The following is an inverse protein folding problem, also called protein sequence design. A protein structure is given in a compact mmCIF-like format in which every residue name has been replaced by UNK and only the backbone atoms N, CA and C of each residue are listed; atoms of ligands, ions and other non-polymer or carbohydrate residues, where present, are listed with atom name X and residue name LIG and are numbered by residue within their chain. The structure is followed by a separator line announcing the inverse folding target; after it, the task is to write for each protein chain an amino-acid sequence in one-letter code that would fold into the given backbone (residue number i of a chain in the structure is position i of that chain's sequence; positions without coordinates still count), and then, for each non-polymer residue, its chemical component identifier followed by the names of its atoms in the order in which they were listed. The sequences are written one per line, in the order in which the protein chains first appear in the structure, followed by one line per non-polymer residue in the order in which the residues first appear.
data_IF_127150334993
#
_entry.id   IF_127150334993
#
_cell.length_a   1.000
_cell.length_b   1.000
_cell.length_c   1.000
_cell.angle_alpha   90.00
_cell.angle_beta   90.00
_cell.angle_gamma   90.00
#
_symmetry.space_group_name_H-M   'P 1'
#
loop_
_entity.id
_entity.type
_entity.pdbx_description
1 polymer ?
#
# COMPACT_ATOMS: atom_id res chain seq x y z
N UNK A 1 -4.24 18.67 -9.30
CA UNK A 1 -4.13 18.29 -10.96
C UNK A 1 -5.37 18.35 -11.58
N UNK A 2 -5.22 19.01 -13.11
CA UNK A 2 -6.71 18.70 -13.58
C UNK A 2 -6.88 17.59 -14.51
N UNK A 3 -7.48 16.32 -12.94
CA UNK A 3 -8.38 15.28 -13.56
C UNK A 3 -9.42 14.86 -12.71
N UNK A 4 -10.60 14.07 -13.43
CA UNK A 4 -11.47 13.79 -12.15
C UNK A 4 -11.44 13.15 -11.35
N UNK A 5 -10.43 11.88 -11.46
CA UNK A 5 -10.28 11.08 -10.38
C UNK A 5 -9.23 11.72 -9.26
N UNK A 6 -9.58 11.62 -8.11
CA UNK A 6 -8.48 12.35 -7.13
C UNK A 6 -9.55 12.90 -5.99
N UNK A 7 -9.11 13.10 -5.04
CA UNK A 7 -10.19 14.12 -3.79
C UNK A 7 -10.34 15.50 -4.38
N UNK A 8 -11.14 15.88 -4.40
CA UNK A 8 -11.91 17.02 -4.05
C UNK A 8 -10.84 18.41 -3.41
N UNK A 9 -10.81 19.12 -3.70
CA UNK A 9 -9.99 20.39 -2.71
C UNK A 9 -11.11 21.15 -2.30
N UNK A 10 -11.58 20.91 -0.49
CA UNK A 10 -12.27 21.44 -0.49
C UNK A 10 -12.37 22.79 0.39
N UNK A 11 -12.19 23.92 -0.86
CA UNK A 11 -12.09 25.35 -1.13
C UNK A 11 -12.57 25.93 -1.97
N UNK A 12 -13.82 26.95 -1.82
CA UNK A 12 -14.02 27.64 -2.83
C UNK A 12 -13.42 29.27 -2.62
N UNK A 13 -12.96 29.75 -4.19
CA UNK A 13 -12.62 31.17 -4.21
C UNK A 13 -13.83 32.13 -5.12
N UNK A 14 -13.60 32.76 -4.21
CA UNK A 14 -14.85 34.16 -3.72
C UNK A 14 -13.96 35.39 -4.13
N UNK A 15 -14.98 36.37 -4.83
CA UNK A 15 -14.45 37.35 -5.06
C UNK A 15 -13.80 38.16 -4.41
N UNK A 16 -14.88 38.82 -3.16
CA UNK A 16 -14.30 39.30 -2.15
C UNK A 16 -13.39 38.80 -0.84
N UNK A 17 -13.68 37.23 -0.73
CA UNK A 17 -12.67 36.93 0.35
C UNK A 17 -11.42 36.01 0.40
N UNK A 18 -11.09 35.64 -1.23
CA UNK A 18 -10.27 35.16 -1.93
C UNK A 18 -10.15 33.37 -1.81
N UNK A 19 -9.57 32.77 -1.71
CA UNK A 19 -9.54 31.14 -1.09
C UNK A 19 -10.25 31.31 0.33
N UNK A 20 -11.63 30.74 0.26
CA UNK A 20 -12.43 30.29 1.45
C UNK A 20 -11.87 28.74 1.72
N UNK A 21 -11.76 27.91 2.98
CA UNK A 21 -12.45 26.27 3.30
C UNK A 21 -13.77 26.07 3.30
N UNK A 22 -14.25 25.13 3.15
CA UNK A 22 -15.45 24.66 3.17
C UNK A 22 -15.58 24.75 4.85
N UNK A 23 -17.24 24.63 5.24
CA UNK A 23 -17.35 24.50 6.80
C UNK A 23 -17.11 22.82 6.85
N UNK A 24 -16.97 22.59 8.06
CA UNK A 24 -17.29 21.22 8.47
C UNK A 24 -18.57 20.53 8.27
N UNK A 25 -19.76 20.97 8.36
CA UNK A 25 -20.96 20.51 7.91
C UNK A 25 -21.07 20.31 6.65
N UNK A 26 -20.33 20.96 5.67
CA UNK A 26 -20.04 20.85 4.09
C UNK A 26 -18.76 19.33 3.28
N UNK A 27 -18.31 18.77 4.79
CA UNK A 27 -17.87 17.95 4.51
C UNK A 27 -18.36 16.16 4.68
N UNK A 28 -18.02 15.29 3.82
CA UNK A 28 -17.48 15.35 3.08
C UNK A 28 -17.60 15.99 1.67
N UNK A 29 -16.13 16.34 0.64
CA UNK A 29 -16.54 17.40 -0.83
C UNK A 29 -16.88 16.20 -0.92
N UNK A 30 -18.00 15.60 -1.94
CA UNK A 30 -17.89 14.98 -2.64
C UNK A 30 -17.98 15.03 -4.45
N UNK A 31 -17.40 13.93 -5.38
CA UNK A 31 -17.36 14.55 -6.72
C UNK A 31 -18.72 14.45 -7.08
N UNK A 32 -19.31 15.25 -8.16
CA UNK A 32 -20.70 14.99 -8.90
C UNK A 32 -20.76 13.38 -9.88
N UNK A 33 -21.58 12.81 -9.78
CA UNK A 33 -21.80 11.70 -10.55
C UNK A 33 -21.89 12.38 -12.13
N UNK A 34 -21.10 11.96 -13.43
CA UNK A 34 -20.81 12.53 -14.41
C UNK A 34 -20.71 11.05 -15.60
N UNK A 35 -21.36 11.52 -16.99
CA UNK A 35 -21.49 10.28 -17.39
C UNK A 35 -19.99 10.18 -18.46
N UNK A 36 -19.50 11.69 -18.24
CA UNK A 36 -17.75 11.74 -18.98
C UNK A 36 -17.25 12.43 -17.98
N UNK A 37 -16.37 12.16 -18.06
CA UNK A 37 -15.02 12.81 -17.40
C UNK A 37 -13.71 12.88 -17.90
N UNK A 38 -13.45 12.83 -19.12
CA UNK A 38 -12.48 12.93 -20.15
C UNK A 38 -11.61 14.25 -19.85
N UNK A 39 -10.49 14.38 -20.15
CA UNK A 39 -9.71 15.76 -20.38
C UNK A 39 -10.23 16.36 -21.22
N UNK A 40 -9.89 17.43 -21.18
CA UNK A 40 -10.06 18.68 -21.91
C UNK A 40 -8.85 19.25 -22.52
N UNK A 41 -9.17 19.58 -23.80
CA UNK A 41 -8.51 19.66 -24.58
C UNK A 41 -7.86 21.26 -24.73
N UNK A 42 -8.66 22.13 -23.52
CA UNK A 42 -7.54 23.44 -22.98
C UNK A 42 -6.90 23.43 -21.79
N UNK A 43 -6.68 22.01 -21.41
CA UNK A 43 -6.01 21.36 -20.12
C UNK A 43 -6.55 22.13 -18.82
N UNK A 44 -7.65 22.48 -18.79
CA UNK A 44 -8.78 22.40 -17.55
C UNK A 44 -8.74 21.37 -16.95
N UNK A 45 -9.31 21.51 -15.80
CA UNK A 45 -10.04 19.95 -14.95
C UNK A 45 -11.65 19.98 -15.96
N UNK A 46 -11.64 18.46 -16.19
CA UNK A 46 -13.30 18.10 -16.57
C UNK A 46 -14.39 18.82 -15.75
N UNK A 47 -14.05 18.79 -14.09
CA UNK A 47 -14.65 19.47 -13.02
C UNK A 47 -15.70 20.85 -13.67
N UNK A 48 -13.88 22.22 -14.03
CA UNK A 48 -14.85 22.82 -14.47
C UNK A 48 -15.51 23.19 -15.44
N UNK A 49 -16.44 22.14 -16.78
CA UNK A 49 -17.32 22.11 -17.48
C UNK A 49 -18.57 22.23 -16.72
N UNK A 50 -18.54 21.64 -15.46
CA UNK A 50 -19.65 21.11 -14.22
C UNK A 50 -19.93 22.77 -13.44
N UNK A 51 -20.67 22.66 -14.25
CA UNK A 51 -21.40 24.46 -13.66
C UNK A 51 -22.23 24.86 -12.44
N UNK A 52 -22.98 23.29 -12.70
CA UNK A 52 -23.83 23.44 -11.52
C UNK A 52 -23.01 23.01 -10.24
N UNK A 53 -22.02 22.31 -10.10
CA UNK A 53 -21.18 21.94 -8.79
C UNK A 53 -20.16 22.97 -8.87
N UNK A 54 -19.78 23.67 -9.98
CA UNK A 54 -18.65 24.31 -9.86
C UNK A 54 -19.24 25.62 -9.29
N UNK A 55 -20.38 26.14 -9.48
CA UNK A 55 -21.24 27.30 -8.62
C UNK A 55 -21.32 27.30 -7.87
N UNK A 56 -20.68 28.22 -6.44
CA UNK A 56 -21.74 27.68 -4.91
C UNK A 56 -21.52 29.10 -4.58
N UNK A 57 -21.96 29.01 -3.05
CA UNK A 57 -22.18 29.96 -2.20
C UNK A 57 -20.82 30.25 -1.45
N UNK A 58 -20.10 31.42 -1.05
CA UNK A 58 -18.99 31.76 0.15
C UNK A 58 -19.51 31.29 1.21
N UNK A 59 -18.76 30.58 2.16
CA UNK A 59 -18.99 30.37 3.15
C UNK A 59 -18.72 31.48 4.36
N UNK A 60 -18.03 32.10 4.46
CA UNK A 60 -17.46 33.33 4.89
C UNK A 60 -18.79 34.81 4.83
N UNK A 61 -19.16 34.94 3.18
CA UNK A 61 -19.80 35.83 3.17
C UNK A 61 -21.43 35.93 2.28
N UNK A 62 -21.32 34.15 2.17
CA UNK A 62 -23.01 34.26 1.50
C UNK A 62 -22.94 35.05 0.01
N UNK A 63 -21.70 35.79 -0.27
CA UNK A 63 -21.64 35.92 -2.22
C UNK A 63 -21.30 34.72 -2.81
N UNK A 64 -21.31 35.01 -4.01
CA UNK A 64 -21.52 34.25 -5.33
C UNK A 64 -19.99 33.61 -4.85
N UNK A 65 -19.37 31.91 -5.22
CA UNK A 65 -18.26 31.25 -5.01
C UNK A 65 -17.99 30.40 -6.22
N UNK A 66 -16.76 29.93 -6.51
CA UNK A 66 -16.39 28.64 -7.47
C UNK A 66 -15.43 28.19 -6.46
N UNK A 67 -16.29 26.82 -6.67
CA UNK A 67 -15.41 25.61 -5.77
C UNK A 67 -13.88 25.30 -6.60
N UNK A 68 -13.10 24.49 -6.13
CA UNK A 68 -11.82 24.28 -6.78
C UNK A 68 -12.01 23.29 -7.78
N UNK A 69 -11.74 23.12 -8.58
CA UNK A 69 -11.54 22.18 -9.96
C UNK A 69 -10.34 21.37 -10.10
N UNK A 70 -9.45 21.85 -9.48
CA UNK A 70 -8.36 20.59 -9.05
C UNK A 70 -8.18 19.69 -8.63
N UNK A 71 -7.95 18.81 -8.81
CA UNK A 71 -8.26 17.35 -7.96
C UNK A 71 -6.78 17.18 -7.37
N UNK A 72 -6.67 16.22 -6.02
CA UNK A 72 -5.31 15.76 -5.31
C UNK A 72 -5.13 14.30 -6.11
N UNK A 73 -4.10 13.95 -5.93
CA UNK A 73 -3.74 12.78 -6.36
C UNK A 73 -3.97 12.10 -5.72
N UNK A 74 -4.19 10.35 -6.20
CA UNK A 74 -4.57 9.67 -4.70
C UNK A 74 -3.62 8.93 -3.89
N UNK A 75 -2.12 9.68 -4.18
CA UNK A 75 -1.56 10.32 -3.24
C UNK A 75 -1.48 10.77 -1.55
N UNK A 76 -2.77 11.85 -1.74
CA UNK A 76 -2.96 12.32 -0.98
C UNK A 76 -3.70 11.68 0.04
N UNK A 77 -4.74 10.77 -0.18
CA UNK A 77 -5.46 9.70 0.16
C UNK A 77 -4.26 8.36 1.01
N UNK A 78 -3.73 8.33 0.12
CA UNK A 78 -2.59 6.95 0.47
C UNK A 78 -1.78 7.19 1.68
N UNK A 79 -1.35 8.97 1.82
CA UNK A 79 -0.85 9.34 2.76
C UNK A 79 -1.49 9.34 4.46
N UNK A 80 -2.37 8.70 4.70
CA UNK A 80 -2.78 8.58 5.82
C UNK A 80 -3.40 7.28 6.14
N UNK A 81 -3.75 6.42 5.16
CA UNK A 81 -4.21 4.86 5.55
C UNK A 81 -3.81 4.10 6.61
N UNK A 82 -2.26 4.07 7.13
CA UNK A 82 -1.73 3.76 8.04
C UNK A 82 -2.29 4.22 9.47
N UNK A 83 -2.86 5.93 9.16
CA UNK A 83 -2.98 6.18 10.65
C UNK A 83 -4.43 5.92 11.16
N UNK A 84 -5.35 5.75 9.97
CA UNK A 84 -6.86 5.35 9.98
C UNK A 84 -7.05 3.70 10.52
N UNK A 85 -5.59 3.15 9.96
CA UNK A 85 -5.72 1.41 10.66
C UNK A 85 -5.52 1.16 11.72
N UNK A 86 -4.97 1.83 12.58
CA UNK A 86 -4.89 1.95 13.72
C UNK A 86 -6.42 2.13 14.67
N UNK A 87 -7.20 3.05 13.98
CA UNK A 87 -8.76 3.16 14.77
C UNK A 87 -9.76 3.38 13.56
N UNK A 88 -10.25 2.13 13.05
CA UNK A 88 -10.88 2.13 11.50
C UNK A 88 -12.27 2.53 11.48
N UNK A 89 -12.56 2.42 12.92
CA UNK A 89 -14.40 2.22 13.18
C UNK A 89 -14.67 3.77 14.13
N UNK A 90 -13.38 4.53 14.34
CA UNK A 90 -13.90 6.45 14.44
C UNK A 90 -14.55 7.02 14.39
N UNK A 91 -15.49 7.47 14.16
CA UNK A 91 -15.98 8.44 13.67
C UNK A 91 -15.91 9.58 13.83
N UNK A 92 -15.47 10.34 14.99
CA UNK A 92 -15.35 11.02 15.51
C UNK A 92 -14.00 11.64 15.16
N UNK A 93 -13.36 11.32 14.61
CA UNK A 93 -11.66 11.68 14.61
C UNK A 93 -11.02 10.58 13.47
N UNK A 94 -10.00 11.24 12.86
CA UNK A 94 -8.74 10.25 12.34
C UNK A 94 -8.33 8.91 12.41
N UNK A 95 -8.14 9.33 14.42
CA UNK A 95 -7.79 8.04 14.73
C UNK A 95 -8.32 8.35 16.95
N UNK A 96 -8.27 7.53 17.49
CA UNK A 96 -8.26 8.04 18.95
C UNK A 96 -6.36 8.69 19.15
N UNK A 97 -6.48 9.48 20.18
CA UNK A 97 -4.94 9.73 20.07
C UNK A 97 -4.29 8.47 21.23
N UNK A 98 -4.38 7.48 22.05
CA UNK A 98 -4.13 6.41 22.67
C UNK A 98 -4.16 5.40 21.43
N UNK A 99 -4.98 5.14 20.46
CA UNK A 99 -4.69 3.96 18.77
C UNK A 99 -3.05 4.65 18.53
N UNK A 100 -3.12 6.18 18.41
CA UNK A 100 -2.04 6.71 17.39
C UNK A 100 -0.89 6.17 18.20
N UNK A 101 -0.65 6.64 19.80
CA UNK A 101 0.03 6.70 20.78
C UNK A 101 1.13 5.25 20.88
N UNK A 102 -0.07 3.76 20.49
CA UNK A 102 0.33 2.68 20.89
C UNK A 102 1.15 2.30 19.57
N UNK A 103 0.19 2.49 18.69
CA UNK A 103 1.03 1.67 17.09
C UNK A 103 1.81 2.54 16.22
N UNK A 104 2.10 3.85 16.71
CA UNK A 104 2.98 5.17 16.26
C UNK A 104 4.46 4.64 16.90
N UNK A 105 5.64 5.12 15.93
CA UNK A 105 5.97 4.92 14.63
C UNK A 105 4.80 3.42 13.90
N UNK A 106 5.32 3.47 13.05
CA UNK A 106 5.23 1.83 12.39
C UNK A 106 6.31 1.12 12.66
N UNK A 107 6.25 0.22 13.31
CA UNK A 107 7.56 -0.33 13.68
C UNK A 107 8.59 -1.11 12.25
N UNK A 108 7.81 -1.42 11.38
CA UNK A 108 8.34 -1.69 9.69
C UNK A 108 7.74 -1.35 8.80
N UNK A 109 8.10 -0.94 7.62
CA UNK A 109 7.22 -0.21 6.36
C UNK A 109 7.55 -0.73 5.28
N UNK A 110 7.23 -2.38 4.58
CA UNK A 110 7.44 -2.55 2.99
C UNK A 110 7.31 -1.93 2.10
N UNK A 111 7.96 -1.52 0.96
CA UNK A 111 7.09 -1.03 0.06
C UNK A 111 7.97 -1.41 -1.66
N UNK A 112 7.94 -1.00 -2.68
CA UNK A 112 8.45 -0.89 -3.77
C UNK A 112 9.33 0.44 -3.78
N UNK A 113 10.49 0.07 -4.62
CA UNK A 113 11.28 1.49 -4.56
C UNK A 113 10.74 2.61 -5.29
N UNK A 114 9.65 2.50 -5.67
CA UNK A 114 9.68 3.36 -6.82
C UNK A 114 8.82 4.35 -5.79
N UNK A 115 7.99 4.56 -4.85
CA UNK A 115 7.61 4.69 -3.51
C UNK A 115 8.50 5.80 -2.81
N UNK A 116 9.86 5.68 -3.12
CA UNK A 116 10.37 6.39 -2.19
C UNK A 116 9.87 8.33 -2.66
N UNK A 117 9.95 8.28 -4.19
CA UNK A 117 9.64 9.64 -4.86
C UNK A 117 8.15 10.06 -4.75
N UNK A 118 7.10 8.78 -4.93
CA UNK A 118 5.75 8.70 -4.80
C UNK A 118 5.28 8.88 -2.99
N UNK A 119 4.94 7.41 -2.53
CA UNK A 119 3.81 7.49 -1.51
C UNK A 119 4.32 7.74 -0.19
N UNK A 120 5.77 7.46 -0.46
CA UNK A 120 6.57 7.65 0.92
C UNK A 120 7.07 9.41 1.34
N UNK A 121 7.17 9.63 0.02
CA UNK A 121 7.05 11.65 0.24
C UNK A 121 5.89 11.99 0.74
N UNK A 122 4.82 11.64 0.17
CA UNK A 122 3.77 12.07 0.28
C UNK A 122 3.29 11.97 1.93
N UNK A 123 3.07 11.23 2.04
CA UNK A 123 2.79 10.15 3.63
C UNK A 123 3.93 11.24 4.67
N UNK A 124 4.82 10.83 4.72
CA UNK A 124 6.04 12.19 5.13
C UNK A 124 5.96 13.72 5.24
N UNK A 125 5.39 13.95 4.20
CA UNK A 125 4.92 15.36 4.12
C UNK A 125 3.66 15.39 5.39
N UNK A 126 2.46 14.98 5.12
CA UNK A 126 1.03 14.89 5.77
C UNK A 126 1.77 14.71 7.19
N UNK A 127 2.63 13.75 7.44
CA UNK A 127 2.71 13.15 8.58
C UNK A 127 2.88 14.46 9.54
N UNK A 128 4.36 15.27 8.93
CA UNK A 128 4.69 15.91 9.40
C UNK A 128 3.73 16.93 9.88
N UNK A 129 3.25 17.29 8.93
CA UNK A 129 1.89 18.74 9.15
C UNK A 129 1.25 17.72 9.81
N UNK A 130 0.52 17.14 10.08
CA UNK A 130 -0.28 16.19 11.59
C UNK A 130 0.28 16.81 12.66
N UNK A 131 1.82 15.87 12.61
CA UNK A 131 2.47 16.73 13.92
C UNK A 131 2.58 18.07 14.52
N UNK A 132 2.77 18.87 13.79
CA UNK A 132 3.12 20.28 13.91
C UNK A 132 1.37 20.73 14.28
N UNK A 133 0.67 20.39 13.81
CA UNK A 133 -1.00 20.48 14.47
C UNK A 133 -0.97 19.74 15.86
N UNK A 134 -0.22 18.86 16.15
CA UNK A 134 -0.66 17.95 17.49
C UNK A 134 -1.82 17.08 16.99
N UNK A 135 -1.21 16.50 16.12
CA UNK A 135 -2.64 15.59 15.68
C UNK A 135 -2.02 13.99 15.71
N UNK A 136 -0.73 13.88 15.36
CA UNK A 136 -0.15 12.65 15.66
C UNK A 136 0.98 12.43 16.73
N UNK A 137 1.54 12.02 17.57
CA UNK A 137 2.24 11.44 18.60
C UNK A 137 3.33 11.45 18.47
N UNK A 138 3.98 11.35 16.66
CA UNK A 138 5.53 10.95 16.56
C UNK A 138 5.82 12.26 15.71
N UNK A 139 7.22 12.59 14.65
CA UNK A 139 7.35 13.12 14.17
C UNK A 139 7.88 12.36 12.38
N UNK A 140 8.26 11.17 12.41
CA UNK A 140 8.33 9.75 11.72
C UNK A 140 7.24 9.27 11.36
N UNK A 141 6.89 8.73 10.42
CA UNK A 141 5.86 8.23 10.84
C UNK A 141 6.21 6.15 10.68
N UNK A 142 7.34 5.95 10.58
CA UNK A 142 8.21 4.60 9.95
C UNK A 142 9.15 4.89 11.01
N UNK A 143 9.83 3.66 11.31
CA UNK A 143 10.57 3.44 12.08
C UNK A 143 11.71 2.98 11.23
N UNK A 144 11.41 1.83 10.18
CA UNK A 144 12.34 0.40 9.50
C UNK A 144 11.44 1.16 8.35
N UNK A 145 12.34 1.07 7.21
CA UNK A 145 11.80 0.88 5.94
C UNK A 145 12.95 0.15 5.52
N UNK A 146 12.17 -1.07 4.69
CA UNK A 146 12.74 -2.07 3.52
C UNK A 146 11.78 -2.00 2.04
N UNK A 147 12.98 -1.79 1.20
CA UNK A 147 12.39 -2.23 -0.05
C UNK A 147 12.59 -3.70 -0.36
N UNK A 148 11.30 -4.10 -1.31
CA UNK A 148 11.64 -5.26 -1.82
C UNK A 148 12.09 -5.37 -2.88
N UNK A 149 13.05 -6.44 -3.86
CA UNK A 149 13.14 -6.89 -5.21
C UNK A 149 12.03 -6.82 -6.23
N UNK A 150 12.19 -6.85 -7.34
CA UNK A 150 11.01 -6.87 -8.24
C UNK A 150 10.74 -8.46 -9.01
N UNK A 151 10.41 -8.82 -9.44
CA UNK A 151 9.68 -9.74 -9.79
C UNK A 151 9.63 -9.67 -11.73
N UNK A 152 10.78 -9.86 -12.22
CA UNK A 152 11.09 -9.77 -13.53
C UNK A 152 10.20 -11.28 -14.41
N UNK A 153 9.57 -10.36 -15.36
CA UNK A 153 9.28 -12.25 -16.43
C UNK A 153 10.44 -13.07 -16.58
N UNK A 154 10.48 -14.41 -17.57
CA UNK A 154 10.62 -15.23 -17.97
C UNK A 154 12.24 -14.34 -18.29
N UNK A 155 11.96 -13.54 -19.56
CA UNK A 155 13.07 -12.62 -20.41
C UNK A 155 13.95 -12.03 -19.12
N UNK A 156 13.48 -11.65 -18.20
CA UNK A 156 14.37 -10.72 -17.23
C UNK A 156 13.97 -9.20 -17.46
N UNK A 157 12.89 -8.96 -17.92
CA UNK A 157 12.23 -7.47 -18.36
C UNK A 157 11.34 -7.44 -17.18
N UNK A 158 11.02 -6.24 -17.14
CA UNK A 158 9.65 -6.24 -16.34
C UNK A 158 8.43 -6.61 -17.24
N UNK A 159 7.89 -6.88 -16.01
CA UNK A 159 6.23 -7.61 -16.03
C UNK A 159 5.46 -6.09 -16.94
N UNK A 160 4.57 -6.36 -17.74
CA UNK A 160 3.48 -5.32 -18.42
C UNK A 160 2.67 -6.06 -19.22
N UNK A 161 1.37 -5.37 -18.99
CA UNK A 161 0.36 -5.79 -19.85
C UNK A 161 0.27 -5.49 -21.61
N UNK A 162 1.46 -4.51 -21.57
CA UNK A 162 1.65 -4.29 -23.01
C UNK A 162 2.77 -5.17 -23.78
N UNK A 163 3.16 -5.61 -23.16
CA UNK A 163 4.41 -6.91 -23.34
C UNK A 163 3.73 -8.13 -23.71
N UNK A 164 2.47 -8.49 -22.92
CA UNK A 164 2.24 -9.56 -22.70
C UNK A 164 3.12 -11.07 -21.73
N UNK A 165 3.73 -10.35 -21.05
CA UNK A 165 4.36 -11.25 -20.14
C UNK A 165 4.43 -11.12 -18.90
N UNK A 166 3.42 -10.59 -18.50
CA UNK A 166 2.40 -10.74 -16.82
C UNK A 166 2.73 -12.29 -16.70
N UNK A 167 2.57 -12.32 -15.36
CA UNK A 167 2.61 -13.88 -15.22
C UNK A 167 1.14 -13.76 -13.65
N UNK A 168 -0.01 -13.84 -14.12
CA UNK A 168 -1.32 -13.84 -13.40
C UNK A 168 -1.13 -15.15 -11.85
N UNK A 169 -0.83 -14.49 -11.02
CA UNK A 169 -0.86 -15.20 -9.72
C UNK A 169 -2.06 -16.42 -9.42
N UNK A 170 -3.16 -16.01 -9.99
CA UNK A 170 -4.35 -16.91 -9.82
C UNK A 170 -3.95 -18.23 -11.01
N UNK A 171 -3.13 -17.47 -12.01
CA UNK A 171 -2.99 -19.14 -12.81
C UNK A 171 -2.29 -19.84 -12.26
N UNK A 172 -1.39 -19.38 -11.31
CA UNK A 172 -0.34 -20.19 -10.68
C UNK A 172 -1.00 -20.58 -9.29
N UNK A 173 -1.83 -20.15 -8.61
CA UNK A 173 -2.78 -20.86 -7.45
C UNK A 173 -3.57 -21.50 -7.69
N UNK A 174 -4.12 -21.59 -8.85
CA UNK A 174 -5.09 -22.50 -9.56
C UNK A 174 -4.45 -24.04 -10.02
N UNK A 175 -3.39 -23.28 -10.58
CA UNK A 175 -2.61 -24.75 -11.26
C UNK A 175 -1.52 -25.79 -9.98
N UNK A 176 -1.02 -24.56 -9.16
CA UNK A 176 0.17 -25.39 -8.49
C UNK A 176 -0.91 -25.32 -6.90
N UNK A 177 -1.30 -24.14 -6.34
CA UNK A 177 -1.70 -23.93 -5.18
C UNK A 177 -0.82 -22.72 -4.83
N UNK A 178 -1.77 -22.14 -3.65
CA UNK A 178 -0.77 -21.05 -3.21
C UNK A 178 -0.24 -21.43 -2.27
N UNK A 179 -0.03 -22.13 -1.50
CA UNK A 179 1.64 -22.45 -0.76
C UNK A 179 2.52 -22.64 -1.76
N UNK A 180 2.97 -23.17 -2.94
CA UNK A 180 3.81 -23.21 -3.71
C UNK A 180 4.00 -21.84 -3.73
N UNK A 181 3.09 -20.95 -4.54
CA UNK A 181 3.60 -19.60 -5.03
C UNK A 181 3.87 -19.03 -3.87
N UNK A 182 3.64 -18.74 -2.64
CA UNK A 182 4.14 -18.55 -1.88
C UNK A 182 5.24 -18.68 -1.22
N UNK A 183 5.35 -19.89 -1.37
CA UNK A 183 6.76 -20.47 -0.63
C UNK A 183 7.86 -20.34 -2.05
N UNK A 184 7.61 -20.31 -3.29
CA UNK A 184 8.05 -20.08 -4.44
C UNK A 184 8.92 -18.38 -4.20
N UNK A 185 8.18 -17.39 -3.66
CA UNK A 185 8.06 -16.12 -3.74
C UNK A 185 8.72 -15.71 -2.94
N UNK A 186 8.81 -16.26 -1.60
CA UNK A 186 9.81 -16.36 -0.68
C UNK A 186 11.35 -16.99 -0.74
N UNK A 187 11.74 -17.70 -1.47
CA UNK A 187 12.56 -18.60 -2.00
C UNK A 187 14.00 -18.55 -2.71
N UNK A 188 12.93 -17.51 -4.20
CA UNK A 188 13.89 -17.55 -5.64
C UNK A 188 14.73 -16.68 -5.62
N UNK A 189 14.93 -15.78 -4.49
CA UNK A 189 16.11 -14.71 -4.08
C UNK A 189 16.34 -13.79 -2.97
N UNK A 190 16.80 -12.99 -2.27
CA UNK A 190 16.94 -12.45 -1.64
C UNK A 190 16.29 -11.01 -1.52
N UNK A 191 15.50 -10.75 -0.63
CA UNK A 191 14.09 -10.31 -0.59
C UNK A 191 14.28 -8.63 -1.26
N UNK A 192 15.60 -8.33 -1.07
CA UNK A 192 15.94 -6.79 -1.54
C UNK A 192 16.43 -7.00 -3.33
N UNK A 193 16.61 -8.43 -3.46
CA UNK A 193 16.80 -8.22 -4.95
C UNK A 193 15.86 -8.50 -6.14
N UNK A 194 16.06 -8.08 -7.52
CA UNK A 194 15.48 -8.49 -8.43
C UNK A 194 15.39 -9.99 -8.85
N UNK A 195 14.79 -10.74 -9.38
CA UNK A 195 14.21 -12.08 -9.76
C UNK A 195 13.93 -12.19 -10.79
N UNK A 196 14.07 -13.09 -11.75
CA UNK A 196 13.35 -13.67 -13.39
C UNK A 196 12.56 -14.92 -12.65
N UNK A 197 11.40 -14.84 -13.16
CA UNK A 197 10.59 -15.84 -13.13
C UNK A 197 10.88 -16.81 -13.52
N UNK A 198 10.76 -18.20 -12.87
CA UNK A 198 10.93 -19.89 -13.62
C UNK A 198 9.69 -20.58 -12.55
N UNK A 199 9.15 -21.13 -14.28
CA UNK A 199 8.42 -21.78 -14.13
C UNK A 199 8.63 -23.64 -13.22
N UNK A 200 10.18 -23.78 -13.65
CA UNK A 200 10.90 -24.78 -12.65
C UNK A 200 11.33 -24.53 -11.46
N UNK A 201 11.67 -23.76 -11.19
CA UNK A 201 11.21 -23.27 -9.51
C UNK A 201 10.13 -23.17 -8.85
N UNK A 202 9.00 -22.97 -9.70
CA UNK A 202 7.76 -23.36 -8.84
C UNK A 202 7.34 -24.32 -8.46
N UNK A 203 7.46 -25.41 -9.83
CA UNK A 203 7.92 -27.07 -9.42
C UNK A 203 8.18 -27.40 -8.99
N UNK A 204 9.82 -26.96 -8.58
CA UNK A 204 10.37 -27.41 -7.62
C UNK A 204 9.74 -27.06 -6.11
N UNK A 205 9.64 -25.66 -5.69
CA UNK A 205 8.72 -25.74 -4.37
C UNK A 205 7.34 -26.69 -4.26
N UNK A 206 6.70 -26.61 -5.38
CA UNK A 206 5.70 -27.79 -5.24
C UNK A 206 5.98 -29.24 -4.47
N UNK A 207 6.83 -29.58 -5.39
CA UNK A 207 7.88 -31.20 -5.16
C UNK A 207 8.69 -31.01 -3.89
N UNK A 208 8.64 -29.85 -3.46
CA UNK A 208 9.29 -30.13 -1.17
C UNK A 208 7.92 -30.17 -1.05
N UNK A 209 6.89 -29.31 -1.28
CA UNK A 209 5.72 -29.53 -0.51
C UNK A 209 4.94 -30.38 0.09
N UNK A 210 5.14 -31.43 -1.58
CA UNK A 210 4.75 -32.70 -1.47
C UNK A 210 5.55 -33.43 -0.57
N UNK A 211 7.05 -33.31 -0.67
CA UNK A 211 7.69 -34.06 -0.04
C UNK A 211 7.29 -33.99 1.32
N UNK A 212 7.03 -32.41 2.21
CA UNK A 212 6.87 -32.41 3.30
C UNK A 212 5.72 -33.30 3.73
N UNK A 213 4.86 -33.09 2.94
CA UNK A 213 3.17 -33.36 3.58
C UNK A 213 3.48 -35.08 3.36
N UNK A 214 4.09 -35.69 2.63
CA UNK A 214 4.20 -37.56 2.93
C UNK A 214 5.17 -37.81 4.15
N UNK A 215 5.83 -36.83 4.93
CA UNK A 215 5.95 -36.95 6.19
C UNK A 215 5.00 -37.76 7.20
N UNK A 216 3.72 -36.94 7.14
CA UNK A 216 2.90 -37.76 7.63
C UNK A 216 2.38 -39.08 8.05
N UNK A 217 2.45 -39.50 7.01
CA UNK A 217 3.27 -41.34 6.25
C UNK A 217 3.75 -41.82 6.82
N UNK A 218 4.64 -41.37 7.52
CA UNK A 218 6.02 -41.94 7.84
C UNK A 218 6.63 -42.15 9.08
N UNK A 219 5.17 -41.29 9.68
CA UNK A 219 5.06 -41.35 11.25
C UNK A 219 5.17 -42.65 11.71
N UNK A 220 5.75 -42.47 13.36
CA UNK A 220 5.70 -44.05 14.37
C UNK A 220 5.23 -43.43 15.50
N UNK A 221 5.05 -44.39 16.50
CA UNK A 221 4.52 -44.63 17.90
C UNK A 221 5.62 -44.48 18.75
N UNK A 222 7.07 -44.80 17.80
CA UNK A 222 7.98 -44.65 18.40
C UNK A 222 8.46 -43.37 19.21
N UNK A 223 8.71 -43.29 20.73
CA UNK A 223 9.58 -41.79 21.22
C UNK A 223 10.64 -42.23 21.04
N UNK A 224 11.36 -40.61 21.24
CA UNK A 224 12.67 -40.50 20.62
C UNK A 224 13.17 -39.62 19.41
N UNK A 225 14.67 -39.43 19.89
CA UNK A 225 15.62 -38.96 18.68
C UNK A 225 17.37 -39.40 18.40
N UNK A 226 17.66 -39.79 17.37
CA UNK A 226 19.31 -39.62 17.39
C UNK A 226 19.44 -38.64 17.86
N UNK A 227 20.94 -38.50 18.47
CA UNK A 227 21.69 -37.48 18.95
C UNK A 227 22.18 -36.44 18.09
N UNK A 228 21.83 -37.14 16.82
CA UNK A 228 21.85 -36.22 15.48
C UNK A 228 21.44 -35.29 15.46
N UNK A 229 19.77 -35.88 15.09
CA UNK A 229 18.93 -34.98 15.04
C UNK A 229 18.76 -34.24 15.60
N UNK A 230 18.61 -34.23 16.79
CA UNK A 230 18.24 -33.27 18.42
C UNK A 230 19.48 -32.01 17.71
N UNK A 231 20.54 -32.53 17.71
CA UNK A 231 21.36 -31.26 17.41
C UNK A 231 21.70 -30.39 16.13
N UNK A 232 20.85 -31.14 14.79
CA UNK A 232 20.62 -30.43 13.83
C UNK A 232 19.02 -29.85 13.49
N UNK A 233 18.74 -30.24 14.57
CA UNK A 233 16.39 -28.99 15.19
C UNK A 233 17.21 -28.08 15.90
N UNK A 234 18.23 -27.72 16.65
CA UNK A 234 18.52 -26.99 17.14
C UNK A 234 19.30 -26.09 16.65
N UNK A 235 20.11 -26.03 15.63
CA UNK A 235 20.89 -25.97 14.63
C UNK A 235 19.72 -25.21 13.21
N UNK A 236 19.14 -25.80 12.93
CA UNK A 236 17.78 -25.00 12.41
C UNK A 236 16.89 -24.02 12.78
N UNK A 237 16.69 -24.23 13.79
CA UNK A 237 15.63 -23.64 14.71
C UNK A 237 16.19 -22.35 15.00
N UNK A 238 17.54 -22.30 15.45
CA UNK A 238 18.75 -20.81 15.87
C UNK A 238 19.00 -20.26 14.32
N UNK A 239 19.03 -20.90 13.27
CA UNK A 239 19.14 -20.55 11.79
C UNK A 239 17.98 -20.24 11.63
N UNK A 240 16.77 -20.68 11.30
CA UNK A 240 15.51 -19.62 10.76
C UNK A 240 14.86 -18.96 11.48
N UNK A 241 15.40 -18.56 12.90
CA UNK A 241 14.86 -17.40 14.12
C UNK A 241 15.75 -16.22 13.15
N UNK A 242 17.33 -16.50 13.13
CA UNK A 242 18.00 -15.58 12.57
C UNK A 242 17.65 -14.68 11.21
N UNK A 243 17.21 -15.80 10.43
CA UNK A 243 16.75 -15.63 9.11
C UNK A 243 15.57 -14.81 8.66
N UNK A 244 14.76 -15.10 9.38
CA UNK A 244 13.31 -14.32 9.82
C UNK A 244 13.44 -13.04 10.15
N UNK A 245 14.28 -12.96 11.15
CA UNK A 245 14.67 -11.10 11.57
C UNK A 245 15.20 -10.23 10.95
N UNK A 246 16.24 -10.93 9.66
CA UNK A 246 17.16 -10.55 8.53
C UNK A 246 16.68 -10.70 7.37
N UNK A 247 15.19 -11.06 6.93
CA UNK A 247 14.45 -11.33 5.51
C UNK A 247 15.30 -12.05 5.05
N UNK A 248 16.21 -13.13 5.44
CA UNK A 248 16.94 -14.42 5.05
C UNK A 248 16.41 -14.98 4.31
N UNK A 249 15.52 -15.10 3.65
CA UNK A 249 14.22 -16.65 3.22
C UNK A 249 14.60 -17.83 2.17
N UNK A 250 15.59 -17.45 2.02
CA UNK A 250 16.79 -18.49 0.80
C UNK A 250 18.02 -19.25 1.32
#
# INVERSE_FOLDING_TARGET
RQRYWGEPIPIVKCEKCGYVPLSEDELPLELPDVESYMPTDNGESPLAAMTDWVNTTCPCCGGPAKRETDTMPQWAGSSWYFLRYTDPHNNDALASKEAMKYWLPVDWYNGGMEHTTLHLLYSRFWHRFLYDQGVVPCKEPYQKRTSHGMILGENGEKMSKSRGNVINPDDIVNEFGADTLRTYEMFIVAFELAASWSNEGVKGCRRFLERVWKLQDMLTDEEGFSKDMVTKMHQTMKKVSSDFETLKYN
#
